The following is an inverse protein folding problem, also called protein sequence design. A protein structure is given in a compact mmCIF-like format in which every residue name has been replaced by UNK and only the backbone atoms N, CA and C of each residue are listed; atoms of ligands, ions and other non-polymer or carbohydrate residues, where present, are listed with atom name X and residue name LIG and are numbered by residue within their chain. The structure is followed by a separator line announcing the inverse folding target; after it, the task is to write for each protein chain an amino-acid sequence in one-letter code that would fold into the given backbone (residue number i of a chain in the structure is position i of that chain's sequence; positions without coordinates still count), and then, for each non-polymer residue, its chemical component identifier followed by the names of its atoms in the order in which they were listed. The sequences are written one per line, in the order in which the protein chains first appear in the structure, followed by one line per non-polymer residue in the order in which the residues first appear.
data_IF_204793101464
#
_entry.id   IF_204793101464
#
_cell.length_a   1.000
_cell.length_b   1.000
_cell.length_c   1.000
_cell.angle_alpha   90.00
_cell.angle_beta   90.00
_cell.angle_gamma   90.00
#
_symmetry.space_group_name_H-M   'P 1'
#
loop_
_entity.id
_entity.type
_entity.pdbx_description
1 polymer ?
#
# COMPACT_ATOMS: atom_id res chain seq x y z
N UNK A 1 -4.56 5.26 -18.53
CA UNK A 1 -4.76 3.56 -18.20
C UNK A 1 -5.12 3.64 -17.48
N UNK A 2 -6.02 2.28 -17.15
CA UNK A 2 -7.12 2.22 -15.87
C UNK A 2 -6.49 0.91 -15.53
N UNK A 3 -6.57 1.06 -13.77
CA UNK A 3 -6.23 -0.18 -13.05
C UNK A 3 -7.05 -0.69 -13.06
N UNK A 4 -6.27 -2.26 -13.42
CA UNK A 4 -6.75 -3.69 -13.98
C UNK A 4 -7.68 -4.13 -12.99
N UNK A 5 -8.96 -4.41 -13.15
CA UNK A 5 -10.28 -4.55 -12.52
C UNK A 5 -10.19 -6.03 -12.27
N UNK A 6 -8.83 -6.46 -11.85
CA UNK A 6 -9.00 -8.27 -11.12
C UNK A 6 -9.60 -8.49 -9.96
N UNK A 7 -11.22 -8.44 -9.89
CA UNK A 7 -11.42 -9.21 -8.76
C UNK A 7 -12.82 -9.00 -8.30
N UNK A 8 -13.53 -9.67 -8.01
CA UNK A 8 -15.37 -9.88 -8.32
C UNK A 8 -16.30 -8.66 -7.16
N UNK A 9 -16.10 -7.53 -7.04
CA UNK A 9 -16.56 -6.49 -6.28
C UNK A 9 -16.70 -5.22 -7.10
N UNK A 10 -16.13 -4.76 -8.31
CA UNK A 10 -16.06 -3.55 -9.13
C UNK A 10 -15.64 -2.48 -8.04
N UNK A 11 -14.85 -2.75 -6.95
CA UNK A 11 -14.68 -1.93 -6.03
C UNK A 11 -13.02 -1.72 -6.71
N UNK A 12 -12.32 -0.44 -6.30
CA UNK A 12 -10.93 -0.08 -6.47
C UNK A 12 -10.06 -0.97 -5.65
N UNK A 13 -9.19 -1.11 -6.09
CA UNK A 13 -8.16 -2.15 -5.05
C UNK A 13 -7.68 -0.94 -3.90
N UNK A 14 -7.55 -0.08 -3.52
CA UNK A 14 -7.78 1.12 -2.97
C UNK A 14 -8.40 1.21 -2.14
N UNK A 15 -9.84 1.26 -2.49
CA UNK A 15 -10.74 1.42 -1.54
C UNK A 15 -11.37 -0.11 -0.97
N UNK A 16 -10.54 -1.26 -0.95
CA UNK A 16 -10.76 -2.45 -0.75
C UNK A 16 -9.51 -2.40 0.71
N UNK A 17 -7.77 -2.20 -0.19
CA UNK A 17 -7.16 -1.88 0.97
C UNK A 17 -7.59 -0.33 2.23
N UNK A 18 -8.58 -0.06 2.20
CA UNK A 18 -9.15 0.89 3.13
C UNK A 18 -8.36 2.37 2.86
N UNK A 19 -7.14 2.58 1.53
CA UNK A 19 -6.73 3.90 1.58
C UNK A 19 -7.34 5.13 1.75
N UNK A 20 -7.36 6.09 2.27
CA UNK A 20 -8.20 7.49 2.16
C UNK A 20 -6.94 8.67 2.05
N UNK A 21 -7.71 9.23 1.94
CA UNK A 21 -7.10 10.87 1.90
C UNK A 21 -6.39 11.22 3.08
N UNK A 22 -4.90 12.00 3.26
CA UNK A 22 -4.79 12.61 4.57
C UNK A 22 -3.75 11.75 4.97
N UNK A 23 -3.81 10.29 4.40
CA UNK A 23 -3.60 9.02 5.33
C UNK A 23 -1.62 9.53 5.04
N UNK A 24 -0.98 8.93 6.35
CA UNK A 24 0.13 8.47 6.52
C UNK A 24 0.48 6.61 6.27
N UNK A 25 0.85 6.05 4.88
CA UNK A 25 0.87 4.77 4.24
C UNK A 25 2.44 4.05 4.21
N UNK A 26 2.91 2.93 4.81
CA UNK A 26 3.55 2.62 4.19
C UNK A 26 3.80 1.42 3.25
N UNK A 27 4.18 1.17 2.58
CA UNK A 27 4.08 0.06 1.31
C UNK A 27 5.63 -0.88 1.54
N UNK A 28 5.47 -2.25 2.15
CA UNK A 28 6.44 -2.90 2.65
C UNK A 28 6.70 -3.97 1.03
N UNK A 29 7.66 -3.77 0.83
CA UNK A 29 7.97 -5.09 -0.55
C UNK A 29 7.14 -4.79 -1.36
N UNK A 30 6.46 -3.55 -2.01
CA UNK A 30 5.36 -3.18 -2.93
C UNK A 30 6.31 -3.65 -4.27
N UNK A 31 5.42 -4.44 -4.80
CA UNK A 31 5.75 -4.75 -6.48
C UNK A 31 5.71 -4.08 -7.66
N UNK A 32 6.38 -3.53 -8.86
CA UNK A 32 6.39 -2.43 -9.49
C UNK A 32 5.07 -2.65 -10.46
N UNK A 33 4.42 -3.63 -10.56
CA UNK A 33 2.81 -3.90 -11.39
C UNK A 33 1.98 -3.20 -9.93
N UNK A 34 2.24 -2.43 -8.96
CA UNK A 34 1.01 -2.19 -8.14
C UNK A 34 1.53 -0.92 -7.86
N UNK A 35 2.72 -0.25 -8.71
CA UNK A 35 3.20 1.10 -7.91
C UNK A 35 2.06 2.20 -7.89
N UNK A 36 1.47 1.80 -9.02
CA UNK A 36 -0.18 2.91 -9.04
C UNK A 36 -0.81 3.40 -7.31
N UNK A 37 -0.24 1.80 -6.80
CA UNK A 37 -1.59 2.40 -5.35
C UNK A 37 -0.93 3.64 -4.68
N UNK A 38 0.43 4.14 -4.64
CA UNK A 38 0.87 5.07 -3.75
C UNK A 38 0.16 6.50 -4.47
N UNK A 39 -0.34 6.25 -5.74
CA UNK A 39 -1.05 7.84 -6.26
C UNK A 39 -2.49 7.17 -5.92
N UNK A 40 -3.21 6.46 -5.22
CA UNK A 40 -4.51 6.00 -5.54
C UNK A 40 -5.08 7.04 -4.89
N UNK A 41 -5.05 7.69 -3.52
CA UNK A 41 -5.11 8.54 -3.00
C UNK A 41 -4.24 9.61 -2.37
N UNK A 42 -4.58 11.09 -2.18
CA UNK A 42 -3.88 12.18 -1.88
C UNK A 42 -3.27 11.95 -0.68
N UNK A 43 -2.68 10.91 -0.36
CA UNK A 43 -1.25 10.60 1.06
C UNK A 43 -1.00 11.32 1.31
N UNK A 44 -0.38 11.94 2.76
CA UNK A 44 0.52 12.67 3.51
C UNK A 44 0.84 12.43 3.63
N UNK A 45 2.06 11.16 3.67
CA UNK A 45 3.20 10.47 3.22
C UNK A 45 3.10 9.30 2.67
N UNK A 46 3.87 8.95 1.80
CA UNK A 46 4.14 7.38 1.50
C UNK A 46 5.79 7.27 1.88
N UNK A 47 5.75 5.98 2.35
CA UNK A 47 7.26 4.99 2.62
C UNK A 47 7.26 3.61 2.20
N UNK A 48 7.98 3.69 1.34
CA UNK A 48 8.23 2.59 0.30
C UNK A 48 9.75 2.07 0.66
N UNK A 49 9.04 0.53 1.37
CA UNK A 49 10.32 0.39 2.04
C UNK A 49 10.58 -1.12 1.78
N UNK A 50 11.60 -1.73 1.43
CA UNK A 50 12.04 -3.25 1.09
C UNK A 50 11.98 -4.17 1.85
N UNK A 51 11.25 -4.20 3.17
CA UNK A 51 11.21 -5.42 4.14
C UNK A 51 10.82 -4.36 5.44
N UNK A 52 10.05 -5.51 6.55
CA UNK A 52 9.98 -4.95 7.79
C UNK A 52 10.71 -4.31 8.37
N UNK A 53 11.86 -5.00 8.55
CA UNK A 53 13.54 -4.43 9.62
C UNK A 53 13.17 -2.69 9.10
N UNK A 54 13.09 -2.32 7.94
CA UNK A 54 13.13 -0.99 7.51
C UNK A 54 12.04 0.21 8.16
N UNK A 55 11.27 -0.33 8.74
CA UNK A 55 9.98 0.26 9.52
C UNK A 55 10.82 0.99 10.48
N UNK A 56 11.22 2.11 10.80
CA UNK A 56 11.48 2.90 12.32
C UNK A 56 10.28 3.03 13.07
N UNK A 57 10.20 2.69 14.23
CA UNK A 57 9.18 2.72 15.37
C UNK A 57 9.26 4.02 15.52
N UNK A 58 9.61 4.63 15.23
CA UNK A 58 9.78 6.60 15.02
C UNK A 58 8.72 7.17 14.58
N UNK A 59 7.99 6.74 13.31
CA UNK A 59 7.60 6.86 12.37
C UNK A 59 5.94 6.19 12.73
N UNK A 60 4.83 7.25 12.09
CA UNK A 60 3.37 6.73 12.59
C UNK A 60 2.80 6.86 11.13
N UNK A 61 2.09 5.64 11.00
CA UNK A 61 1.80 5.02 10.34
C UNK A 61 0.03 4.78 9.86
N UNK A 62 -1.02 5.35 9.07
CA UNK A 62 -2.30 5.20 9.31
C UNK A 62 -2.65 3.87 8.33
N UNK A 63 -1.97 3.35 7.71
CA UNK A 63 -1.92 2.47 7.09
C UNK A 63 -0.49 2.09 7.10
N UNK A 64 -0.72 0.29 6.89
CA UNK A 64 1.29 -0.35 7.02
C UNK A 64 0.76 -2.10 5.28
N UNK A 65 0.80 -1.47 4.65
CA UNK A 65 0.58 -2.86 3.55
C UNK A 65 1.75 -3.98 3.08
N UNK A 66 1.51 -4.83 3.64
CA UNK A 66 3.11 -5.36 3.35
C UNK A 66 2.27 -7.02 2.56
N UNK A 67 3.28 -6.79 1.27
CA UNK A 67 3.29 -7.86 0.07
C UNK A 67 4.07 -9.00 0.35
N UNK A 68 3.82 -9.96 0.72
CA UNK A 68 4.68 -11.32 1.30
C UNK A 68 4.32 -12.52 0.03
N UNK A 69 5.09 -13.41 0.13
CA UNK A 69 5.21 -14.46 -0.61
C UNK A 69 5.03 -15.72 0.01
N UNK A 70 5.08 -15.34 1.46
CA UNK A 70 4.65 -17.00 2.46
C UNK A 70 4.33 -15.97 3.42
N UNK A 71 3.19 -16.92 4.16
CA UNK A 71 2.64 -16.28 5.71
C UNK A 71 3.73 -16.06 6.73
N UNK A 72 4.68 -16.70 6.89
CA UNK A 72 5.77 -16.66 8.13
C UNK A 72 7.00 -15.91 7.79
N UNK A 73 6.69 -14.78 6.95
CA UNK A 73 7.24 -13.49 6.99
C UNK A 73 7.34 -12.13 7.66
#
# INVERSE_FOLDING_TARGET
MALAATGYSGTPLPAKLGLKDGMVAAFIALPPELDQLTEAVSFAGIDRLSSWSAISGSQKYDAVHAFTRQRAE
#
